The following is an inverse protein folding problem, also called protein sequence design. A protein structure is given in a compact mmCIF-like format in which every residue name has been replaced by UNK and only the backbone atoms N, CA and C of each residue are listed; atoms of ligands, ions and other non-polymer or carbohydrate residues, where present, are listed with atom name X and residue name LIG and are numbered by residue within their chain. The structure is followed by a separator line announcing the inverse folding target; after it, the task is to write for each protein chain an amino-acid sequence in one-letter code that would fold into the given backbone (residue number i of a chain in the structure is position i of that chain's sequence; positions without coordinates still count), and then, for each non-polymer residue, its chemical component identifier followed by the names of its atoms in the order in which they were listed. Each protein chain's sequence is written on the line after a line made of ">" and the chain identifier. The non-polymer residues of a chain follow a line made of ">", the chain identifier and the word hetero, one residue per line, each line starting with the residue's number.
data_IF_533791798562
#
_entry.id   IF_533791798562
#
_cell.length_a   1.000
_cell.length_b   1.000
_cell.length_c   1.000
_cell.angle_alpha   90.00
_cell.angle_beta   90.00
_cell.angle_gamma   90.00
#
_symmetry.space_group_name_H-M   'P 1'
#
loop_
_entity.id
_entity.type
_entity.pdbx_description
1 polymer ?
#
# COMPACT_ATOMS: atom_id res chain seq x y z
N UNK A 1 -17.26 -13.28 22.86
CA UNK A 1 -16.49 -12.09 22.91
C UNK A 1 -15.27 -12.04 21.79
N UNK A 2 -15.82 -11.24 20.86
CA UNK A 2 -15.09 -10.79 19.55
C UNK A 2 -13.56 -10.79 20.44
N UNK A 3 -12.23 -11.06 19.58
CA UNK A 3 -10.74 -10.63 19.84
C UNK A 3 -10.48 -10.18 19.23
N UNK A 4 -9.42 -9.18 19.02
CA UNK A 4 -8.41 -8.73 18.02
C UNK A 4 -6.28 -9.37 18.84
N UNK A 5 -6.76 -9.69 18.33
CA UNK A 5 -4.76 -10.46 18.28
C UNK A 5 -4.27 -9.38 17.63
N UNK A 6 -3.16 -8.66 18.63
CA UNK A 6 -2.10 -7.35 17.65
C UNK A 6 -0.80 -7.71 17.89
N UNK A 7 -0.13 -8.21 16.60
CA UNK A 7 1.01 -8.68 16.88
C UNK A 7 2.18 -7.47 16.64
N UNK A 8 1.69 -6.39 16.55
CA UNK A 8 2.92 -4.65 16.64
C UNK A 8 2.95 -4.44 17.33
N UNK A 9 4.38 -4.57 17.31
CA UNK A 9 5.30 -4.32 19.02
C UNK A 9 5.09 -2.90 19.38
N UNK A 10 5.28 -3.00 20.68
CA UNK A 10 4.78 -1.58 21.64
C UNK A 10 6.03 -0.74 21.32
N UNK A 11 6.28 -0.02 19.94
CA UNK A 11 7.35 1.11 20.09
C UNK A 11 6.34 2.32 19.74
N UNK A 12 6.65 3.45 19.15
CA UNK A 12 6.28 4.44 18.64
C UNK A 12 5.85 4.31 17.37
N UNK A 13 6.69 3.76 16.83
CA UNK A 13 6.68 3.51 15.38
C UNK A 13 5.35 3.02 14.64
N UNK A 14 5.33 1.94 15.51
CA UNK A 14 3.64 1.06 15.11
C UNK A 14 2.34 1.32 15.52
N UNK A 15 2.80 2.63 16.60
CA UNK A 15 1.47 3.19 17.32
C UNK A 15 0.60 2.31 17.94
N UNK A 16 0.77 0.85 18.54
CA UNK A 16 -0.37 -0.17 18.63
C UNK A 16 -1.47 0.33 19.19
N UNK A 17 -1.15 1.35 20.58
CA UNK A 17 -2.43 1.56 21.06
C UNK A 17 -3.14 2.46 19.97
N UNK A 18 -2.96 3.05 18.96
CA UNK A 18 -4.26 3.25 18.07
C UNK A 18 -5.16 1.86 17.62
N UNK A 19 -4.58 1.01 17.79
CA UNK A 19 -5.30 -0.34 16.80
C UNK A 19 -6.18 -0.47 18.43
N UNK A 20 -5.46 -0.74 19.72
CA UNK A 20 -5.95 -1.27 20.47
C UNK A 20 -7.18 -0.14 20.99
N UNK A 21 -7.36 0.87 20.73
CA UNK A 21 -8.16 1.90 21.23
C UNK A 21 -9.52 1.53 20.05
N UNK A 22 -8.99 1.89 18.53
CA UNK A 22 -10.42 1.45 17.74
C UNK A 22 -10.60 0.16 17.84
N UNK A 23 -9.98 -0.77 18.07
CA UNK A 23 -10.44 -2.18 18.08
C UNK A 23 -11.13 -2.32 19.33
N UNK A 24 -11.12 -1.89 19.99
CA UNK A 24 -11.89 -2.07 21.70
C UNK A 24 -13.21 -1.31 21.10
N UNK A 25 -13.27 -0.12 20.95
CA UNK A 25 -14.69 0.93 20.22
C UNK A 25 -15.75 -0.06 19.40
N UNK A 26 -14.77 -0.69 18.60
CA UNK A 26 -15.61 -2.14 17.79
C UNK A 26 -15.85 -3.01 18.36
N UNK A 27 -15.61 -3.21 20.18
CA UNK A 27 -16.30 -4.21 20.63
C UNK A 27 -15.64 -5.33 20.90
N UNK A 28 -14.30 -5.10 20.37
CA UNK A 28 -12.96 -6.67 20.51
C UNK A 28 -12.18 -6.22 21.53
N UNK A 29 -12.30 -7.33 22.81
CA UNK A 29 -10.75 -7.61 23.30
C UNK A 29 -9.43 -7.46 22.67
N UNK A 30 -8.61 -6.90 22.97
CA UNK A 30 -7.24 -6.57 22.53
C UNK A 30 -6.52 -7.35 23.20
N UNK A 31 -5.64 -8.78 22.34
CA UNK A 31 -4.54 -9.25 23.46
C UNK A 31 -3.43 -9.56 22.39
N UNK A 32 -2.50 -10.05 22.72
CA UNK A 32 -1.29 -10.77 22.24
C UNK A 32 -1.80 -12.12 21.59
N UNK A 33 -1.30 -12.25 20.98
CA UNK A 33 -1.68 -13.71 20.09
C UNK A 33 -0.99 -14.88 21.03
N UNK A 34 -1.41 -15.81 21.29
CA UNK A 34 -1.02 -16.56 22.57
C UNK A 34 -0.60 -18.47 21.75
N UNK A 35 -1.35 -18.43 20.69
CA UNK A 35 -1.42 -19.73 20.35
C UNK A 35 -2.78 -20.11 20.06
N UNK A 36 -3.84 -19.52 21.03
CA UNK A 36 -5.13 -20.47 21.05
C UNK A 36 -5.70 -20.14 20.08
N UNK A 37 -6.43 -21.39 19.12
CA UNK A 37 -7.35 -21.47 18.25
C UNK A 37 -8.41 -20.02 17.64
N UNK A 38 -7.93 -19.07 16.48
CA UNK A 38 -9.09 -18.17 16.97
C UNK A 38 -10.38 -18.78 16.14
N UNK A 39 -11.77 -18.19 16.62
CA UNK A 39 -12.92 -17.89 16.07
C UNK A 39 -13.14 -17.37 14.62
N UNK A 40 -14.08 -17.36 14.25
CA UNK A 40 -14.28 -16.78 12.67
C UNK A 40 -14.74 -15.54 12.82
N UNK A 41 -15.12 -15.16 14.08
CA UNK A 41 -15.41 -13.66 14.33
C UNK A 41 -14.16 -13.09 14.71
N UNK A 42 -13.17 -13.37 15.13
CA UNK A 42 -11.66 -12.78 15.74
C UNK A 42 -10.96 -12.14 14.87
N UNK A 43 -10.07 -11.18 15.11
CA UNK A 43 -9.00 -10.51 14.04
C UNK A 43 -7.68 -10.68 14.55
N UNK A 44 -7.43 -10.70 13.47
CA UNK A 44 -5.55 -10.57 13.62
C UNK A 44 -4.77 -9.45 12.81
N UNK A 45 -4.19 -8.24 13.38
CA UNK A 45 -3.44 -7.61 12.99
C UNK A 45 -1.87 -8.05 13.21
N UNK A 46 -1.56 -7.60 11.76
CA UNK A 46 0.21 -7.90 11.68
C UNK A 46 0.74 -6.97 10.89
N UNK A 47 2.43 -6.60 11.12
CA UNK A 47 2.43 -5.56 9.93
C UNK A 47 3.25 -6.19 8.98
N UNK A 48 2.90 -5.75 7.58
CA UNK A 48 3.54 -6.17 6.50
C UNK A 48 3.34 -7.54 6.38
N UNK A 49 2.69 -8.05 7.42
CA UNK A 49 2.51 -9.93 6.48
C UNK A 49 4.11 -10.31 6.27
N UNK A 50 4.78 -10.64 7.14
CA UNK A 50 5.96 -11.38 7.39
C UNK A 50 6.11 -12.23 7.02
N UNK A 51 6.93 -13.43 6.33
CA UNK A 51 7.07 -14.96 6.27
C UNK A 51 6.54 -15.64 7.68
N UNK A 52 7.41 -14.77 8.55
CA UNK A 52 7.54 -15.37 9.73
C UNK A 52 6.00 -15.23 10.68
N UNK A 53 4.97 -14.36 10.11
CA UNK A 53 3.93 -13.93 10.59
C UNK A 53 2.64 -15.18 9.63
N UNK A 54 3.35 -15.48 8.66
CA UNK A 54 2.15 -16.26 7.56
C UNK A 54 1.48 -17.91 8.26
N UNK A 55 2.04 -18.23 8.83
CA UNK A 55 1.50 -19.29 10.20
C UNK A 55 0.59 -18.47 10.94
N UNK A 56 0.11 -17.63 11.25
CA UNK A 56 -0.50 -17.15 11.69
C UNK A 56 -1.92 -16.86 11.00
N UNK A 57 -1.31 -16.03 10.05
CA UNK A 57 -2.41 -15.64 9.15
C UNK A 57 -2.68 -16.70 8.41
N UNK A 58 -2.27 -17.66 7.77
CA UNK A 58 -3.16 -18.84 7.52
C UNK A 58 -4.00 -19.31 8.76
N UNK A 59 -3.86 -19.27 10.15
CA UNK A 59 -3.89 -20.07 11.13
C UNK A 59 -5.56 -18.96 11.42
N UNK A 60 -5.38 -18.09 11.07
CA UNK A 60 -6.71 -16.86 10.86
C UNK A 60 -7.77 -17.29 9.74
N UNK A 61 -6.79 -17.11 8.84
CA UNK A 61 -7.91 -17.54 7.92
C UNK A 61 -8.52 -18.94 7.37
N UNK A 62 -7.54 -20.02 7.40
CA UNK A 62 -8.38 -21.23 7.63
C UNK A 62 -9.66 -21.29 8.54
N UNK A 63 -9.90 -20.51 9.82
CA UNK A 63 -10.38 -20.76 10.64
C UNK A 63 -11.48 -19.13 10.37
N UNK A 64 -11.91 -18.76 9.43
CA UNK A 64 -12.55 -17.96 8.51
C UNK A 64 -12.58 -16.52 9.27
N UNK A 65 -11.58 -16.83 10.42
CA UNK A 65 -11.17 -15.29 10.74
C UNK A 65 -10.75 -14.02 9.96
N UNK A 66 -10.80 -12.67 10.51
CA UNK A 66 -10.07 -11.68 9.53
C UNK A 66 -8.79 -11.41 9.65
N UNK A 67 -7.97 -11.46 8.87
CA UNK A 67 -6.60 -10.90 8.66
C UNK A 67 -6.12 -9.20 8.07
N UNK A 68 -5.70 -8.16 8.77
CA UNK A 68 -5.69 -6.98 8.98
C UNK A 68 -4.15 -6.89 8.40
N UNK A 69 -3.66 -6.03 7.69
CA UNK A 69 -2.33 -6.32 7.38
C UNK A 69 -1.91 -4.80 7.35
N UNK A 70 -1.47 -4.29 8.38
CA UNK A 70 -1.09 -3.09 8.49
C UNK A 70 0.70 -2.58 7.97
N UNK A 71 0.87 -1.50 7.57
CA UNK A 71 2.38 -1.20 6.60
C UNK A 71 2.35 0.65 7.13
N UNK A 72 3.24 1.34 6.49
CA UNK A 72 3.69 2.38 6.19
C UNK A 72 2.70 3.00 5.36
N UNK A 73 1.61 4.33 5.29
CA UNK A 73 1.00 4.69 4.51
C UNK A 73 2.17 5.05 3.04
N UNK A 74 1.50 5.66 2.07
CA UNK A 74 1.86 5.58 0.91
C UNK A 74 2.20 6.81 0.50
N UNK A 75 1.44 7.69 0.79
CA UNK A 75 1.43 9.43 0.75
C UNK A 75 1.23 10.15 1.97
N UNK A 76 1.61 11.36 2.06
CA UNK A 76 1.80 12.39 2.91
C UNK A 76 2.18 11.74 4.49
N UNK A 77 1.48 12.38 5.27
CA UNK A 77 1.53 11.89 6.91
C UNK A 77 0.62 12.65 7.47
N UNK A 78 0.68 11.93 9.00
CA UNK A 78 -0.49 12.16 9.91
C UNK A 78 -0.05 14.10 10.70
N UNK A 79 -0.83 14.80 11.50
CA UNK A 79 -1.02 15.84 12.25
C UNK A 79 0.13 15.92 12.63
N UNK A 80 0.72 15.07 13.11
CA UNK A 80 1.99 15.00 13.93
C UNK A 80 3.34 14.53 13.27
N UNK A 81 3.71 14.75 12.11
CA UNK A 81 4.55 14.49 10.93
C UNK A 81 4.54 12.69 10.63
N UNK A 82 3.95 12.42 11.90
CA UNK A 82 4.52 10.68 11.34
C UNK A 82 3.71 10.49 10.69
N UNK A 83 4.36 8.99 10.03
CA UNK A 83 3.49 8.36 8.86
C UNK A 83 2.05 7.70 9.25
N UNK A 84 1.23 7.87 7.96
CA UNK A 84 -0.22 7.01 8.15
C UNK A 84 0.29 5.80 8.27
N UNK A 85 -1.48 4.63 8.28
CA UNK A 85 -0.94 4.02 7.44
C UNK A 85 -1.69 3.35 6.75
N UNK A 86 -1.20 2.43 6.05
CA UNK A 86 -1.99 1.43 5.00
C UNK A 86 -2.75 0.47 5.63
N UNK A 87 -3.99 0.10 5.40
CA UNK A 87 -4.63 -0.85 5.90
C UNK A 87 -5.39 -1.36 5.29
N UNK A 88 -5.13 -2.42 5.36
CA UNK A 88 -6.03 -3.55 3.99
C UNK A 88 -6.46 -5.17 4.65
N UNK A 89 -7.46 -6.21 4.07
CA UNK A 89 -7.64 -7.69 4.55
C UNK A 89 -6.43 -8.42 3.46
N UNK A 90 -5.94 -9.39 4.43
CA UNK A 90 -5.30 -10.69 3.64
C UNK A 90 -3.81 -10.20 3.20
N UNK A 91 -3.74 -9.19 2.36
CA UNK A 91 -2.36 -9.08 1.98
C UNK A 91 -1.81 -7.89 2.21
N UNK A 92 -0.37 -7.53 1.61
CA UNK A 92 0.05 -5.94 1.95
C UNK A 92 0.92 -5.12 0.36
N UNK A 93 1.52 -4.45 0.87
CA UNK A 93 1.30 -3.17 -0.43
C UNK A 93 0.64 -2.82 -1.09
N UNK A 94 -0.73 -2.83 -0.45
CA UNK A 94 -1.96 -2.16 -1.47
C UNK A 94 -2.93 -3.86 -2.35
N UNK A 95 -1.98 -5.00 -2.31
CA UNK A 95 -2.53 -6.25 -2.98
C UNK A 95 -4.14 -6.64 -2.10
N UNK A 96 -4.47 -5.93 -1.03
CA UNK A 96 -4.85 -6.55 -0.09
C UNK A 96 -6.73 -6.02 -0.93
N UNK A 97 -7.58 -6.64 0.52
CA UNK A 97 -8.82 -6.08 0.16
C UNK A 97 -9.02 -4.53 0.99
N UNK A 98 -9.85 -3.73 0.87
CA UNK A 98 -9.89 -2.36 0.88
C UNK A 98 -11.44 -1.80 0.64
N UNK A 99 -12.16 -2.72 -0.10
CA UNK A 99 -13.81 -2.92 -0.67
C UNK A 99 -14.28 -1.91 0.45
N UNK A 100 -15.03 -0.68 0.20
CA UNK A 100 -15.67 0.15 1.08
C UNK A 100 -17.08 -0.10 0.00
N UNK A 101 -17.89 0.47 0.70
CA UNK A 101 -19.78 0.61 0.52
C UNK A 101 -19.78 1.91 -0.78
N UNK A 102 -20.60 1.36 -1.92
CA UNK A 102 -21.50 2.40 -2.68
C UNK A 102 -21.70 3.97 -2.26
N UNK A 103 -21.56 3.97 -1.04
CA UNK A 103 -21.70 5.39 -0.41
C UNK A 103 -20.42 6.09 -0.08
N UNK A 104 -19.29 5.70 -0.35
CA UNK A 104 -18.11 6.53 -0.37
C UNK A 104 -17.75 6.74 -1.97
N UNK A 105 -18.17 6.33 -3.17
CA UNK A 105 -18.54 6.60 -4.50
C UNK A 105 -18.26 8.62 -4.46
N UNK A 106 -19.18 8.64 -4.08
CA UNK A 106 -19.65 10.08 -4.63
C UNK A 106 -18.23 11.24 -4.00
N UNK A 107 -17.51 10.92 -2.92
CA UNK A 107 -16.64 11.95 -2.73
C UNK A 107 -15.64 12.27 -3.73
N UNK A 108 -15.00 13.41 -3.59
CA UNK A 108 -14.42 14.25 -4.69
C UNK A 108 -12.91 13.60 -4.21
N UNK A 109 -12.18 12.62 -5.11
CA UNK A 109 -10.70 12.14 -4.29
C UNK A 109 -9.84 13.55 -4.37
N UNK A 110 -9.96 14.54 -4.35
CA UNK A 110 -8.83 15.20 -4.60
C UNK A 110 -9.00 15.70 -2.98
N UNK A 111 -10.10 16.28 -2.53
CA UNK A 111 -10.42 16.46 -1.38
C UNK A 111 -9.91 15.08 -0.07
N UNK A 112 -10.37 13.57 -0.81
CA UNK A 112 -10.00 12.40 0.08
C UNK A 112 -8.39 12.62 0.50
N UNK A 113 -7.63 12.53 -0.86
CA UNK A 113 -6.08 12.98 -0.64
C UNK A 113 -5.61 13.97 0.10
N UNK A 114 -6.21 14.95 0.35
CA UNK A 114 -5.96 16.45 0.78
C UNK A 114 -5.68 16.08 2.66
N UNK A 115 -6.54 15.14 2.94
CA UNK A 115 -6.49 14.89 4.70
C UNK A 115 -5.26 14.71 4.83
N UNK A 116 -4.40 14.08 3.73
CA UNK A 116 -2.86 13.97 4.24
C UNK A 116 -1.86 14.86 4.06
N UNK A 117 -2.43 16.00 3.74
CA UNK A 117 -1.67 17.28 2.97
C UNK A 117 -0.65 16.75 1.81
N UNK A 118 -1.63 16.41 1.02
CA UNK A 118 -1.19 16.12 -0.30
C UNK A 118 -1.95 16.44 -1.39
N UNK A 119 -1.58 16.83 -2.59
CA UNK A 119 -2.19 17.28 -3.97
C UNK A 119 -1.65 16.62 -5.11
N UNK A 120 -2.41 16.50 -6.40
CA UNK A 120 -1.74 16.02 -7.65
C UNK A 120 -1.25 17.32 -8.11
N UNK A 121 -0.63 16.56 -8.60
CA UNK A 121 0.16 17.40 -9.76
C UNK A 121 -0.41 16.84 -11.21
N UNK A 122 -0.38 17.78 -12.45
CA UNK A 122 -0.71 17.48 -13.83
C UNK A 122 0.05 16.00 -14.51
N UNK A 123 -0.38 15.46 -15.26
CA UNK A 123 0.59 14.10 -15.58
C UNK A 123 1.49 15.02 -16.26
N UNK A 124 2.43 14.22 -16.41
CA UNK A 124 3.94 15.05 -17.09
C UNK A 124 3.53 13.98 -18.40
N UNK A 125 4.19 14.81 -19.43
CA UNK A 125 3.98 14.49 -20.85
C UNK A 125 5.50 14.58 -21.42
N UNK A 126 6.66 15.04 -20.53
CA UNK A 126 8.14 14.86 -20.93
C UNK A 126 9.26 14.39 -19.76
N UNK A 127 10.35 13.78 -20.49
CA UNK A 127 11.01 13.01 -19.59
C UNK A 127 12.21 12.13 -20.23
N UNK A 128 13.31 12.28 -20.35
CA UNK A 128 14.29 11.51 -20.98
C UNK A 128 14.74 9.89 -19.77
N UNK A 129 14.42 9.71 -19.00
CA UNK A 129 14.51 8.28 -18.59
C UNK A 129 13.21 7.65 -18.25
N UNK A 130 13.67 6.67 -17.67
CA UNK A 130 12.66 5.52 -17.40
C UNK A 130 13.08 5.14 -15.80
N UNK A 131 12.15 5.46 -14.77
CA UNK A 131 12.67 5.17 -13.21
C UNK A 131 11.95 3.14 -12.42
N UNK A 132 13.04 3.25 -12.29
CA UNK A 132 12.51 1.68 -12.01
C UNK A 132 12.50 1.57 -10.56
N UNK A 133 11.49 1.05 -9.31
CA UNK A 133 11.46 1.35 -8.42
C UNK A 133 11.10 -0.28 -7.85
N UNK A 134 12.57 -0.81 -7.83
CA UNK A 134 12.45 -1.88 -6.86
C UNK A 134 12.13 -2.07 -5.73
N UNK A 135 10.84 -3.08 -4.79
CA UNK A 135 10.97 -3.21 -3.86
C UNK A 135 12.13 -4.36 -2.78
N UNK A 136 11.47 -4.58 -1.64
CA UNK A 136 12.35 -5.49 -1.04
C UNK A 136 12.06 -7.01 -0.58
N UNK A 137 10.90 -7.03 -1.91
CA UNK A 137 9.95 -8.88 -2.07
C UNK A 137 9.66 -9.13 -0.67
N UNK A 138 9.08 -8.18 0.48
CA UNK A 138 7.47 -9.27 1.03
C UNK A 138 6.66 -9.10 0.90
N UNK A 139 6.07 -9.97 1.77
CA UNK A 139 4.74 -10.57 1.17
C UNK A 139 4.99 -12.22 0.86
N UNK A 140 3.83 -12.72 0.67
CA UNK A 140 3.63 -14.10 0.17
C UNK A 140 3.77 -14.31 -1.66
N UNK A 141 4.01 -14.98 -2.09
CA UNK A 141 4.02 -15.59 -3.53
C UNK A 141 2.71 -15.14 -4.26
N UNK A 142 3.56 -14.15 -5.15
CA UNK A 142 2.42 -13.22 -6.45
C UNK A 142 1.99 -11.48 -6.19
N UNK A 143 2.24 -11.33 -4.43
CA UNK A 143 2.57 -10.45 -3.96
C UNK A 143 3.35 -9.37 -4.05
N UNK A 144 4.49 -10.72 -2.95
CA UNK A 144 5.98 -10.21 -2.74
C UNK A 144 7.05 -9.85 -4.35
N UNK A 145 7.77 -8.92 -4.31
CA UNK A 145 8.45 -8.55 -5.74
C UNK A 145 9.25 -10.16 -5.86
N UNK A 146 9.43 -10.57 -6.90
CA UNK A 146 10.17 -11.28 -7.42
C UNK A 146 11.94 -11.44 -7.18
N UNK A 147 12.72 -12.21 -6.49
CA UNK A 147 14.04 -11.39 -6.37
C UNK A 147 14.55 -10.85 -7.26
N UNK A 148 14.47 -11.69 -8.86
CA UNK A 148 14.89 -11.36 -10.39
C UNK A 148 14.54 -10.54 -10.71
N UNK A 149 12.97 -10.33 -10.83
CA UNK A 149 12.31 -9.07 -11.13
C UNK A 149 13.20 -7.63 -11.48
N UNK A 150 13.93 -6.73 -10.71
CA UNK A 150 14.71 -5.76 -11.08
C UNK A 150 15.69 -5.93 -11.77
N UNK A 151 16.27 -7.41 -12.21
CA UNK A 151 17.22 -7.21 -13.82
C UNK A 151 16.79 -7.56 -15.19
N UNK A 152 15.29 -8.47 -14.69
CA UNK A 152 14.34 -8.98 -15.90
C UNK A 152 13.70 -7.50 -16.33
N UNK A 153 13.16 -6.74 -15.42
CA UNK A 153 12.23 -5.58 -15.92
C UNK A 153 13.83 -4.59 -16.56
N UNK A 154 14.90 -4.31 -16.31
CA UNK A 154 15.92 -3.65 -16.96
C UNK A 154 16.17 -4.02 -18.30
N UNK A 155 16.46 -5.70 -18.43
CA UNK A 155 16.25 -5.98 -19.63
C UNK A 155 15.08 -5.95 -20.76
N UNK A 156 13.93 -6.20 -20.00
CA UNK A 156 12.94 -6.14 -21.26
C UNK A 156 12.94 -4.40 -21.66
N UNK A 157 12.85 -3.62 -20.62
CA UNK A 157 13.30 -2.05 -20.47
C UNK A 157 13.93 -1.90 -21.54
N UNK A 158 15.27 -2.16 -22.06
CA UNK A 158 16.15 -1.80 -22.77
C UNK A 158 15.86 -2.23 -24.40
N UNK A 159 14.86 -3.55 -24.56
CA UNK A 159 14.61 -3.79 -25.69
C UNK A 159 12.83 -2.87 -26.32
N UNK A 160 12.62 -2.07 -25.52
CA UNK A 160 11.05 -1.36 -25.37
C UNK A 160 11.36 0.35 -25.72
N UNK A 161 12.53 0.60 -25.14
CA UNK A 161 12.70 1.97 -25.50
C UNK A 161 14.51 2.02 -25.71
N UNK A 162 14.72 3.37 -26.28
CA UNK A 162 16.12 3.90 -26.01
C UNK A 162 16.45 5.06 -24.38
N UNK A 163 15.12 5.16 -24.27
CA UNK A 163 15.27 6.00 -22.65
C UNK A 163 16.18 5.70 -21.98
N UNK A 164 17.26 6.56 -21.13
CA UNK A 164 17.89 6.30 -19.89
C UNK A 164 17.01 5.06 -19.25
N UNK A 165 17.96 3.74 -18.16
CA UNK A 165 17.03 3.27 -17.15
C UNK A 165 18.05 3.44 -16.03
N UNK A 166 17.55 4.37 -15.09
CA UNK A 166 17.76 4.15 -13.82
C UNK A 166 16.61 3.71 -12.61
N UNK A 167 17.35 3.05 -11.97
CA UNK A 167 16.75 1.97 -10.58
C UNK A 167 17.60 2.59 -9.88
N UNK A 168 16.37 2.87 -8.89
CA UNK A 168 16.41 3.37 -7.52
C UNK A 168 16.23 1.98 -6.64
N UNK A 169 17.01 1.97 -6.13
CA UNK A 169 16.85 0.80 -4.93
C UNK A 169 15.68 1.09 -3.52
N UNK A 170 15.74 0.27 -3.44
CA UNK A 170 14.49 0.65 -1.96
C UNK A 170 15.67 0.87 -0.79
N UNK A 171 15.53 2.03 -0.05
CA UNK A 171 16.84 2.41 0.64
C UNK A 171 16.54 1.28 2.10
N UNK A 172 16.04 0.20 2.04
CA UNK A 172 16.07 -0.40 3.10
C UNK A 172 16.03 -0.17 4.79
N UNK A 173 16.70 -0.62 5.27
CA UNK A 173 16.52 -0.19 6.68
C UNK A 173 17.71 1.61 7.13
N UNK A 174 17.95 1.59 6.17
CA UNK A 174 18.61 2.93 6.04
C UNK A 174 17.71 3.86 6.00
N UNK A 175 18.19 5.03 7.36
CA UNK A 175 17.43 6.19 7.92
C UNK A 175 16.77 7.67 6.64
N UNK A 176 17.56 7.25 5.61
CA UNK A 176 17.53 8.72 5.00
C UNK A 176 16.36 8.31 4.07
N UNK A 177 15.06 8.50 3.97
CA UNK A 177 14.20 8.59 3.03
C UNK A 177 13.79 10.10 2.72
N UNK A 178 14.37 10.02 1.57
CA UNK A 178 14.66 11.30 0.81
C UNK A 178 13.14 10.45 -0.08
N UNK A 179 11.62 10.79 -0.57
CA UNK A 179 11.10 10.59 -1.30
C UNK A 179 11.70 10.60 -2.75
N UNK A 180 11.14 9.67 -3.76
CA UNK A 180 11.49 9.93 -5.01
C UNK A 180 11.23 11.09 -5.86
N UNK A 181 12.30 11.99 -5.98
CA UNK A 181 11.81 13.06 -7.00
C UNK A 181 11.60 12.11 -8.33
N UNK A 182 10.40 12.87 -8.91
CA UNK A 182 9.72 12.15 -10.49
C UNK A 182 10.54 13.28 -11.80
N UNK A 183 11.36 14.26 -11.33
CA UNK A 183 11.67 15.30 -12.48
C UNK A 183 12.69 14.38 -13.81
N UNK A 184 12.18 14.88 -14.44
CA UNK A 184 12.71 14.71 -15.44
C UNK A 184 12.66 12.82 -16.22
N UNK A 185 11.66 12.06 -14.98
CA UNK A 185 11.75 10.83 -15.94
C UNK A 185 10.04 11.13 -16.71
N UNK A 186 10.16 9.82 -17.42
CA UNK A 186 9.43 9.70 -18.71
C UNK A 186 7.97 9.36 -17.69
N UNK A 187 8.53 7.78 -17.14
CA UNK A 187 7.92 7.01 -16.63
C UNK A 187 8.09 6.49 -15.39
N UNK A 188 7.89 6.11 -14.65
CA UNK A 188 8.06 5.16 -13.17
C UNK A 188 7.73 3.44 -13.38
N UNK A 189 8.51 2.62 -12.89
CA UNK A 189 8.06 1.03 -13.70
C UNK A 189 8.66 0.42 -11.96
N UNK A 190 7.24 -0.47 -11.62
CA UNK A 190 7.30 -0.77 -10.44
C UNK A 190 6.57 -2.57 -10.03
N UNK A 191 6.90 -3.13 -9.27
CA UNK A 191 6.12 -4.46 -9.27
C UNK A 191 4.66 -3.70 -8.52
N UNK A 192 5.11 -3.19 -7.45
CA UNK A 192 3.61 -2.75 -6.46
C UNK A 192 4.24 -2.05 -5.61
N UNK A 193 4.90 -1.22 -6.04
CA UNK A 193 5.70 -0.10 -4.39
C UNK A 193 4.21 1.00 -3.89
N UNK A 194 4.63 1.66 -2.86
CA UNK A 194 4.41 2.92 -2.55
C UNK A 194 4.77 3.56 -3.81
N UNK A 195 5.95 3.95 -3.94
CA UNK A 195 6.97 4.93 -4.44
C UNK A 195 5.91 4.93 -5.86
N UNK A 196 5.74 3.85 -6.45
CA UNK A 196 4.60 3.54 -7.64
C UNK A 196 3.19 4.78 -7.03
N UNK A 197 2.90 4.63 -6.16
CA UNK A 197 1.38 5.39 -5.84
C UNK A 197 2.16 7.32 -5.85
N UNK A 198 3.60 7.38 -5.19
CA UNK A 198 3.96 9.06 -4.92
C UNK A 198 4.08 9.53 -6.32
N UNK A 199 4.20 8.53 -7.64
CA UNK A 199 4.71 8.60 -9.18
C UNK A 199 3.01 9.18 -9.39
N UNK A 200 1.99 8.39 -9.07
CA UNK A 200 0.44 8.66 -9.94
C UNK A 200 0.62 10.12 -9.22
N UNK A 201 0.58 10.73 -7.95
CA UNK A 201 0.36 11.74 -7.35
C UNK A 201 1.26 13.19 -7.57
N UNK A 202 2.30 12.55 -8.03
CA UNK A 202 3.69 12.91 -8.64
C UNK A 202 3.29 14.01 -9.91
N UNK A 203 2.45 13.01 -10.79
CA UNK A 203 1.87 13.31 -12.14
C UNK A 203 2.87 12.55 -12.99
N UNK A 204 3.89 11.27 -12.58
CA UNK A 204 4.70 10.64 -13.05
C UNK A 204 4.21 9.30 -13.66
N UNK A 205 3.88 9.27 -15.21
CA UNK A 205 3.08 7.87 -15.48
C UNK A 205 3.52 7.04 -14.97
N UNK A 206 2.73 5.54 -14.65
CA UNK A 206 3.40 4.70 -14.14
C UNK A 206 3.16 3.13 -14.69
N UNK A 207 3.90 2.27 -14.95
CA UNK A 207 3.67 0.86 -15.16
C UNK A 207 3.98 -0.07 -13.79
N UNK A 208 3.05 -0.95 -13.84
CA UNK A 208 3.50 -1.96 -12.52
C UNK A 208 3.61 -4.10 -13.07
N UNK A 209 3.42 -4.53 -12.54
CA UNK A 209 3.85 -6.01 -13.12
C UNK A 209 2.54 -6.97 -11.61
N UNK A 210 2.35 -5.97 -10.38
CA UNK A 210 1.64 -6.77 -9.45
C UNK A 210 0.12 -6.71 -9.80
N UNK A 211 -0.39 -7.97 -9.89
CA UNK A 211 -1.98 -7.84 -10.90
C UNK A 211 -2.68 -7.11 -9.67
N UNK A 212 -2.99 -6.91 -8.47
CA UNK A 212 -3.93 -6.05 -7.70
C UNK A 212 -3.43 -5.20 -7.05
N UNK A 213 -2.55 -4.67 -8.05
CA UNK A 213 -1.87 -3.49 -7.40
C UNK A 213 -2.67 -2.66 -6.95
N UNK A 214 -2.83 -1.66 -5.68
CA UNK A 214 -4.02 -0.09 -6.01
C UNK A 214 -3.83 0.55 -7.10
N UNK A 215 -2.98 0.87 -6.95
CA UNK A 215 -2.27 2.35 -8.13
C UNK A 215 -2.60 1.71 -9.36
N UNK A 216 -3.33 0.67 -9.75
CA UNK A 216 -3.66 -0.17 -11.19
C UNK A 216 -4.63 0.92 -12.43
N UNK A 217 -5.78 1.72 -11.66
CA UNK A 217 -6.22 2.66 -12.20
C UNK A 217 -6.07 3.56 -12.44
N UNK A 218 -4.67 3.85 -12.09
CA UNK A 218 -3.95 5.11 -13.03
C UNK A 218 -2.68 4.55 -13.49
N UNK A 219 -2.44 3.51 -13.84
CA UNK A 219 -1.43 2.90 -14.60
C UNK A 219 -1.78 1.85 -15.94
N UNK A 220 -0.53 1.38 -16.37
CA UNK A 220 -0.82 0.34 -17.76
C UNK A 220 -0.01 -0.78 -16.13
N UNK A 221 -0.33 -2.02 -16.75
CA UNK A 221 0.42 -3.28 -16.31
C UNK A 221 1.50 -3.55 -17.43
N UNK A 222 2.71 -3.82 -17.36
CA UNK A 222 3.84 -3.65 -18.51
C UNK A 222 3.13 -4.49 -19.28
N UNK A 223 2.78 -5.56 -19.22
CA UNK A 223 2.28 -6.80 -20.05
C UNK A 223 1.63 -6.00 -21.35
N UNK A 224 0.26 -5.05 -20.90
CA UNK A 224 -0.41 -4.35 -21.58
C UNK A 224 -0.42 -3.46 -22.13
N UNK A 225 0.58 -2.42 -21.35
CA UNK A 225 1.13 -1.04 -21.76
C UNK A 225 2.47 -0.88 -22.83
N UNK A 226 2.75 0.14 -23.92
CA UNK A 226 3.65 0.30 -24.64
C UNK A 226 4.19 1.65 -23.45
N UNK A 227 5.40 1.22 -23.52
CA UNK A 227 6.54 2.37 -22.72
C UNK A 227 6.32 3.94 -22.83
N UNK A 228 5.85 3.90 -24.54
CA UNK A 228 6.48 5.47 -24.65
C UNK A 228 4.69 6.10 -25.08
N UNK A 229 3.55 5.35 -25.10
CA UNK A 229 2.35 5.54 -24.47
C UNK A 229 1.72 5.24 -22.70
N UNK A 230 2.76 6.29 -22.44
CA UNK A 230 1.66 5.74 -20.70
C UNK A 230 0.60 6.02 -20.51
N UNK A 231 -0.04 6.17 -19.49
CA UNK A 231 -1.44 6.12 -18.66
C UNK A 231 -1.49 7.62 -18.28
N UNK A 232 -2.17 8.58 -19.08
CA UNK A 232 -2.48 9.55 -18.89
C UNK A 232 -3.69 10.67 -18.43
N UNK A 233 -4.21 9.15 -18.41
CA UNK A 233 -6.12 9.26 -18.56
C UNK A 233 -6.31 9.47 -16.56
N UNK A 234 -7.75 9.68 -16.36
CA UNK A 234 -8.55 9.79 -15.22
C UNK A 234 -7.64 9.03 -14.00
N UNK A 235 -7.29 9.36 -13.35
CA UNK A 235 -7.04 8.71 -11.73
C UNK A 235 -7.70 8.87 -11.06
N UNK A 236 -8.92 9.40 -10.58
CA UNK A 236 -9.87 9.65 -9.78
C UNK A 236 -10.00 7.78 -8.81
N UNK A 237 -10.43 7.32 -9.78
CA UNK A 237 -10.77 6.05 -8.90
C UNK A 237 -9.39 5.19 -8.27
N UNK A 238 -8.00 5.60 -8.60
CA UNK A 238 -6.83 5.35 -7.94
C UNK A 238 -6.54 6.24 -6.93
N UNK A 239 -6.79 7.26 -6.56
CA UNK A 239 -6.85 7.76 -5.76
C UNK A 239 -7.83 8.12 -4.64
N UNK A 240 -9.43 7.58 -4.81
CA UNK A 240 -10.29 7.11 -4.49
C UNK A 240 -9.88 5.76 -3.53
N UNK A 241 -9.67 5.05 -4.60
CA UNK A 241 -9.05 3.51 -3.64
C UNK A 241 -7.85 3.54 -2.45
N UNK A 242 -6.75 4.49 -2.95
CA UNK A 242 -5.51 4.97 -2.27
C UNK A 242 -6.26 5.69 -0.76
N UNK A 243 -6.77 6.43 -0.76
CA UNK A 243 -7.39 7.49 0.24
C UNK A 243 -8.08 6.43 1.64
N UNK A 244 -9.14 5.89 0.91
CA UNK A 244 -9.73 5.07 1.40
C UNK A 244 -9.02 3.32 1.90
N UNK A 245 -7.85 3.60 1.52
CA UNK A 245 -6.71 2.49 2.51
C UNK A 245 -5.93 2.83 2.98
N UNK A 246 -5.64 4.17 3.31
CA UNK A 246 -4.13 4.48 4.34
C UNK A 246 -5.63 5.38 5.49
N UNK A 247 -4.54 5.26 6.57
CA UNK A 247 -5.69 6.13 7.85
C UNK A 247 -4.19 6.89 8.59
N UNK A 248 -5.00 8.02 8.74
CA UNK A 248 -3.64 8.81 10.18
C UNK A 248 -4.18 7.85 11.33
N UNK A 249 -3.28 7.82 12.14
CA UNK A 249 -3.56 7.15 13.76
C UNK A 249 -5.02 7.62 14.51
N UNK A 250 -5.01 8.67 14.29
CA UNK A 250 -6.20 9.40 15.24
C UNK A 250 -7.35 8.49 14.41
N UNK A 251 -7.50 8.18 12.91
CA UNK A 251 -8.55 7.45 12.53
C UNK A 251 -8.75 6.09 12.83
N UNK A 252 -7.05 5.70 12.92
CA UNK A 252 -6.94 4.27 13.35
C UNK A 252 -7.86 4.33 15.02
N UNK A 253 -7.42 5.36 15.57
CA UNK A 253 -7.74 4.96 17.16
C UNK A 253 -9.48 5.43 17.31
N UNK A 254 -10.14 5.80 16.51
CA UNK A 254 -11.63 6.27 16.52
C UNK A 254 -12.07 5.23 16.10
N UNK A 255 -11.97 3.71 15.19
CA UNK A 255 -12.31 2.77 14.89
C UNK A 255 -12.86 2.95 13.42
N UNK A 256 -13.27 4.53 12.80
CA UNK A 256 -13.22 4.59 11.23
C UNK A 256 -12.84 3.69 10.38
N UNK A 257 -11.67 2.69 10.00
CA UNK A 257 -11.47 1.95 9.24
C UNK A 257 -11.91 0.57 9.61
N UNK A 258 -11.79 0.44 10.61
CA UNK A 258 -12.42 -1.00 10.87
C UNK A 258 -14.49 -1.48 10.79
N UNK A 259 -14.80 -0.04 10.99
CA UNK A 259 -16.09 -0.29 10.59
C UNK A 259 -16.28 -0.73 9.28
N UNK A 260 -15.18 -0.46 8.02
CA UNK A 260 -15.49 -0.60 6.84
C UNK A 260 -14.60 -2.37 6.30
N UNK A 261 -13.43 -2.48 7.33
CA UNK A 261 -12.78 -3.78 6.73
C UNK A 261 -13.30 -5.02 7.73
N UNK A 262 -14.31 -4.62 8.52
CA UNK A 262 -15.22 -5.93 9.63
C UNK A 262 -15.91 -5.78 9.30
N UNK A 263 -16.64 -4.74 8.73
CA UNK A 263 -18.76 -5.07 8.29
C UNK A 263 -19.53 -5.07 9.74
#
# INVERSE_FOLDING_TARGET
>A
MKKAYITLQPTPHYRRDAFVSGLGRMGFRCEGYNGTPPNPEDVLVVWNRYPRDEVFCKRFEDAGATVLVAENGWIGHDEDGSHCFALCRSHHNGAGTWEYGSDMAESDPQTEISRFGVSTSPWRSDGDAILVLPQRGLGEPGVAMPKEWPNEIVGRLKQLTDREIVVRHHPGAMKTRNDPDFTGYWAAVTWGSGAGIKSIVAGCPVFYDMPNWIGRWAGYSLENGEIETPFVGDRSRALHDISWAQWTGKEIASGEPFKWLLG
#
